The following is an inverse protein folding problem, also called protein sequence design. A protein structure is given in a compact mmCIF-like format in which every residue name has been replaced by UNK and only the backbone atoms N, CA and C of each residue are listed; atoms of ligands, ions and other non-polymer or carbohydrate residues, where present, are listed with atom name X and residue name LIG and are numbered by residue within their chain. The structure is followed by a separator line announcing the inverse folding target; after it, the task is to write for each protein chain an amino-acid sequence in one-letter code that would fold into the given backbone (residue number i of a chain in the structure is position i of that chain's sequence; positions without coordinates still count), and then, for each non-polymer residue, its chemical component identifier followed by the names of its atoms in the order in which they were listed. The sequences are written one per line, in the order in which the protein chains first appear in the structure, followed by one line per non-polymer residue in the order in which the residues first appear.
data_IF_313803974515
#
_entry.id   IF_313803974515
#
_cell.length_a   1.000
_cell.length_b   1.000
_cell.length_c   1.000
_cell.angle_alpha   90.00
_cell.angle_beta   90.00
_cell.angle_gamma   90.00
#
_symmetry.space_group_name_H-M   'P 1'
#
loop_
_entity.id
_entity.type
_entity.pdbx_description
1 polymer ?
#
# COMPACT_ATOMS: atom_id res chain seq x y z
N UNK A 1 -8.02 91.35 12.28
CA UNK A 1 -8.04 90.86 11.19
C UNK A 1 -7.47 89.41 11.11
N UNK A 2 -7.24 88.33 11.86
CA UNK A 2 -6.63 87.17 11.12
C UNK A 2 -7.01 85.77 11.94
N UNK A 3 -7.13 85.33 10.75
CA UNK A 3 -7.96 83.85 10.85
C UNK A 3 -6.80 82.62 11.09
N UNK A 4 -7.03 82.10 12.52
CA UNK A 4 -6.36 81.08 12.65
C UNK A 4 -6.55 79.70 11.90
N UNK A 5 -5.64 79.33 10.80
CA UNK A 5 -5.56 77.62 10.48
C UNK A 5 -5.06 76.96 11.40
N UNK A 6 -6.36 75.79 11.55
CA UNK A 6 -5.83 74.57 12.50
C UNK A 6 -5.34 73.43 11.63
N UNK A 7 -3.99 73.06 11.60
CA UNK A 7 -3.57 71.86 10.97
C UNK A 7 -4.08 70.36 11.81
N UNK A 8 -4.45 69.74 11.06
CA UNK A 8 -5.16 68.52 11.98
C UNK A 8 -3.94 67.70 10.79
N UNK A 9 -3.22 67.16 11.83
CA UNK A 9 -2.02 65.89 11.72
C UNK A 9 -3.28 64.79 11.42
N UNK A 10 -2.42 63.63 10.75
CA UNK A 10 -2.72 61.96 10.65
C UNK A 10 -2.81 61.42 11.38
N UNK A 11 -4.09 61.06 12.23
CA UNK A 11 -3.74 59.53 13.48
C UNK A 11 -3.21 58.42 12.42
N UNK A 12 -2.26 57.39 12.74
CA UNK A 12 -1.65 56.59 12.20
C UNK A 12 -2.64 55.36 13.02
N UNK A 13 -3.17 54.73 12.41
CA UNK A 13 -3.91 53.62 12.41
C UNK A 13 -2.95 52.04 12.97
N UNK A 14 -2.85 51.81 13.74
CA UNK A 14 -1.65 50.82 13.79
C UNK A 14 -2.91 49.41 14.11
N UNK A 15 -2.53 49.03 12.66
CA UNK A 15 -3.15 47.81 12.73
C UNK A 15 -2.84 46.67 13.38
N UNK A 16 -3.17 46.03 14.22
CA UNK A 16 -2.87 45.38 15.33
C UNK A 16 -3.12 43.83 14.27
N UNK A 17 -2.07 43.40 13.82
CA UNK A 17 -2.24 41.91 13.18
C UNK A 17 -2.23 40.29 14.69
N UNK A 18 -3.61 40.35 14.67
CA UNK A 18 -3.54 39.12 15.63
C UNK A 18 -3.07 37.86 15.01
N UNK A 19 -1.95 37.49 15.29
CA UNK A 19 -1.54 35.98 14.88
C UNK A 19 -2.44 35.34 16.00
N UNK A 20 -3.53 34.37 15.06
CA UNK A 20 -3.67 33.65 15.71
C UNK A 20 -4.08 32.34 15.13
N UNK A 21 -2.26 31.39 16.00
CA UNK A 21 -2.40 30.62 15.49
C UNK A 21 -3.31 29.64 15.74
N UNK A 22 -3.92 28.75 14.10
CA UNK A 22 -4.87 28.25 14.14
C UNK A 22 -4.27 26.84 14.47
N UNK A 23 -4.51 25.94 15.71
CA UNK A 23 -4.34 24.75 15.68
C UNK A 23 -5.68 23.90 14.71
N UNK A 24 -4.80 23.51 13.70
CA UNK A 24 -5.56 22.72 12.64
C UNK A 24 -5.75 21.79 13.41
N UNK A 25 -7.22 21.38 13.82
CA UNK A 25 -7.84 20.35 14.22
C UNK A 25 -7.25 18.66 13.62
N UNK A 26 -6.60 18.18 14.17
CA UNK A 26 -5.87 16.59 13.36
C UNK A 26 -7.32 16.11 12.93
N UNK A 27 -7.25 15.90 11.56
CA UNK A 27 -8.70 15.17 11.36
C UNK A 27 -9.13 14.33 11.46
N UNK A 28 -10.05 13.39 11.91
CA UNK A 28 -10.12 12.18 12.56
C UNK A 28 -9.70 11.09 11.44
N UNK A 29 -9.45 11.18 10.69
CA UNK A 29 -8.88 10.18 9.39
C UNK A 29 -7.54 10.08 9.44
N UNK A 30 -6.74 11.02 9.74
CA UNK A 30 -5.58 10.28 10.54
C UNK A 30 -5.09 9.62 11.74
N UNK A 31 -6.37 9.24 12.56
CA UNK A 31 -6.85 8.74 13.22
C UNK A 31 -7.35 7.28 13.14
N UNK A 32 -7.52 7.31 11.89
CA UNK A 32 -8.67 5.84 11.42
C UNK A 32 -7.63 5.14 10.75
N UNK A 33 -6.71 5.57 10.01
CA UNK A 33 -5.56 4.88 9.11
C UNK A 33 -4.36 4.88 9.95
N UNK A 34 -4.46 5.98 11.09
CA UNK A 34 -3.33 5.57 12.61
C UNK A 34 -4.05 4.54 13.52
N UNK A 35 -5.26 4.76 13.39
CA UNK A 35 -5.77 3.25 14.35
C UNK A 35 -5.56 2.19 13.87
N UNK A 36 -5.17 1.89 12.55
CA UNK A 36 -5.29 0.55 11.15
C UNK A 36 -3.59 0.08 12.05
N UNK A 37 -2.84 1.08 11.67
CA UNK A 37 -1.54 1.40 11.87
C UNK A 37 -0.45 1.31 13.19
N UNK A 38 -1.26 2.19 14.47
CA UNK A 38 -0.54 2.47 15.43
C UNK A 38 -1.05 0.97 16.64
N UNK A 39 -0.76 0.20 16.47
CA UNK A 39 -0.54 -0.81 17.04
C UNK A 39 0.66 -1.04 18.37
N UNK A 40 1.27 0.03 18.22
CA UNK A 40 1.87 0.04 19.64
C UNK A 40 1.68 0.08 20.59
N UNK A 41 -0.28 0.29 21.14
CA UNK A 41 -0.34 0.90 22.39
C UNK A 41 -1.89 -0.02 23.12
N UNK A 42 -1.59 -1.65 22.65
CA UNK A 42 -2.63 -2.28 23.59
C UNK A 42 -1.39 -3.28 23.97
N UNK A 43 -1.31 -3.12 25.44
CA UNK A 43 -0.79 -3.94 26.80
C UNK A 43 -1.44 -5.47 26.85
N UNK A 44 -0.93 -6.57 26.95
CA UNK A 44 -1.89 -7.76 26.62
C UNK A 44 -2.82 -8.24 28.09
N UNK A 45 -4.15 -8.11 27.93
CA UNK A 45 -4.60 -8.91 28.39
C UNK A 45 -5.01 -10.36 28.44
N UNK A 46 -4.68 -11.01 28.93
CA UNK A 46 -4.26 -12.68 29.87
C UNK A 46 -5.44 -13.29 29.96
N UNK A 47 -5.74 -14.41 28.47
CA UNK A 47 -6.55 -15.61 28.64
C UNK A 47 -5.95 -16.72 28.41
N UNK A 48 -5.67 -17.65 29.21
CA UNK A 48 -5.42 -18.52 28.93
C UNK A 48 -6.76 -20.00 28.16
N UNK A 49 -6.12 -20.36 27.21
CA UNK A 49 -7.27 -21.25 26.14
C UNK A 49 -6.45 -22.57 26.48
N UNK A 50 -7.14 -24.00 27.07
CA UNK A 50 -7.07 -25.02 26.79
C UNK A 50 -7.06 -26.06 25.83
N UNK A 51 -6.22 -26.87 25.55
CA UNK A 51 -6.50 -27.21 24.17
C UNK A 51 -7.21 -28.42 23.84
N UNK A 52 -8.40 -28.70 22.97
CA UNK A 52 -9.16 -29.45 22.85
C UNK A 52 -8.54 -30.94 21.58
N UNK A 53 -8.72 -31.79 22.23
CA UNK A 53 -8.43 -33.01 21.77
C UNK A 53 -8.98 -33.69 20.26
N UNK A 54 -8.42 -33.61 19.02
CA UNK A 54 -9.19 -34.03 17.89
C UNK A 54 -9.16 -35.93 17.33
N UNK A 55 -10.16 -36.28 17.52
CA UNK A 55 -10.30 -37.52 16.68
C UNK A 55 -9.88 -37.93 15.37
N UNK A 56 -9.28 -38.80 15.45
CA UNK A 56 -8.95 -39.56 13.78
C UNK A 56 -10.10 -39.95 12.71
N UNK A 57 -10.37 -39.84 11.95
CA UNK A 57 -10.77 -40.85 11.33
C UNK A 57 -10.47 -41.61 10.05
N UNK A 58 -10.84 -42.72 9.56
CA UNK A 58 -10.26 -43.81 9.58
C UNK A 58 -10.19 -43.84 7.58
N UNK A 59 -9.03 -44.64 6.81
CA UNK A 59 -8.43 -44.71 6.10
C UNK A 59 -9.50 -45.81 5.04
N UNK A 60 -9.90 -45.26 3.74
CA UNK A 60 -11.25 -46.15 3.10
C UNK A 60 -10.04 -46.23 2.04
N UNK A 61 -10.03 -47.40 1.57
CA UNK A 61 -8.95 -47.91 0.77
C UNK A 61 -9.98 -48.02 -1.06
N UNK A 62 -9.02 -47.31 -2.18
CA UNK A 62 -10.18 -46.88 -3.65
C UNK A 62 -9.49 -47.94 -4.53
N UNK A 63 -9.85 -49.12 -5.23
CA UNK A 63 -8.85 -49.81 -6.17
C UNK A 63 -9.73 -48.64 -7.39
N UNK A 64 -8.11 -48.38 -8.22
CA UNK A 64 -7.99 -48.09 -9.58
C UNK A 64 -8.18 -48.69 -10.52
N UNK A 65 -9.40 -48.78 -12.18
CA UNK A 65 -9.53 -49.34 -13.00
C UNK A 65 -8.36 -48.85 -14.39
N UNK A 66 -8.08 -49.77 -15.16
CA UNK A 66 -6.48 -49.13 -15.67
C UNK A 66 -6.62 -48.13 -16.75
N UNK A 67 -5.83 -47.60 -17.15
CA UNK A 67 -5.99 -46.25 -17.89
C UNK A 67 -5.29 -46.35 -19.42
N UNK A 68 -6.37 -46.24 -20.42
CA UNK A 68 -5.89 -46.41 -21.64
C UNK A 68 -5.03 -45.12 -22.29
N UNK A 69 -3.45 -45.47 -22.43
CA UNK A 69 -2.94 -44.45 -22.71
C UNK A 69 -3.49 -43.49 -24.36
N UNK A 70 -3.86 -42.18 -24.24
CA UNK A 70 -4.34 -41.91 -25.47
C UNK A 70 -2.62 -40.95 -25.96
N UNK A 71 -1.91 -41.03 -26.90
CA UNK A 71 -0.75 -40.05 -27.12
C UNK A 71 -1.76 -38.71 -27.53
N UNK A 72 -1.46 -37.52 -26.59
CA UNK A 72 -1.71 -36.13 -26.47
C UNK A 72 -1.06 -35.36 -27.65
N UNK A 73 -1.79 -35.13 -28.71
CA UNK A 73 -1.74 -34.25 -29.40
C UNK A 73 -1.08 -32.80 -29.01
N UNK A 74 0.15 -32.56 -28.84
CA UNK A 74 0.76 -31.17 -28.55
C UNK A 74 -0.18 -29.92 -29.35
N UNK A 75 -1.04 -29.19 -28.49
CA UNK A 75 -1.30 -28.26 -29.20
C UNK A 75 -0.92 -27.12 -28.97
N UNK A 76 -0.14 -26.49 -29.26
CA UNK A 76 1.08 -24.88 -28.96
C UNK A 76 -0.47 -24.36 -28.34
N UNK A 77 -0.21 -23.69 -26.91
CA UNK A 77 -1.06 -22.94 -27.04
C UNK A 77 -0.83 -21.34 -27.21
N UNK A 78 -1.66 -20.57 -27.94
CA UNK A 78 -1.13 -19.45 -27.80
C UNK A 78 -0.22 -18.66 -27.05
N UNK A 79 0.88 -17.78 -27.22
CA UNK A 79 1.57 -17.17 -26.91
C UNK A 79 0.40 -16.25 -25.47
N UNK A 80 0.74 -16.56 -24.04
CA UNK A 80 -0.01 -15.75 -23.19
C UNK A 80 0.53 -14.27 -23.19
N UNK A 81 0.45 -13.02 -23.96
CA UNK A 81 0.50 -11.42 -23.51
C UNK A 81 0.63 -11.26 -22.12
N UNK A 82 1.40 -11.29 -22.24
CA UNK A 82 1.67 -10.71 -20.51
C UNK A 82 1.13 -9.53 -20.54
N UNK A 83 0.17 -8.94 -19.63
CA UNK A 83 -0.60 -7.77 -19.35
C UNK A 83 0.24 -6.72 -18.32
N UNK A 84 0.36 -7.48 -16.94
CA UNK A 84 1.43 -6.59 -16.09
C UNK A 84 2.62 -6.81 -15.88
N UNK A 85 3.36 -6.06 -16.27
CA UNK A 85 5.18 -6.10 -15.81
C UNK A 85 5.46 -5.24 -15.12
N UNK A 86 6.91 -5.40 -14.87
CA UNK A 86 7.45 -4.17 -13.80
C UNK A 86 7.21 -2.52 -14.03
N UNK A 87 7.01 -2.33 -15.25
CA UNK A 87 6.63 -0.91 -15.40
C UNK A 87 6.45 0.20 -14.69
N UNK A 88 5.01 -0.39 -14.05
CA UNK A 88 4.09 0.27 -13.65
C UNK A 88 4.52 0.26 -12.15
N UNK A 89 5.49 -0.55 -11.43
CA UNK A 89 5.99 -0.30 -10.39
C UNK A 89 7.53 0.50 -10.11
N UNK A 90 8.06 1.11 -11.24
CA UNK A 90 9.23 1.57 -11.19
C UNK A 90 8.64 3.30 -11.43
N UNK A 91 9.62 4.09 -11.17
CA UNK A 91 9.10 5.68 -11.00
C UNK A 91 9.21 5.93 -9.50
N UNK A 92 8.00 7.01 -9.90
CA UNK A 92 7.41 8.16 -8.61
C UNK A 92 5.81 7.54 -8.54
N UNK A 93 5.55 6.91 -7.71
CA UNK A 93 4.35 6.72 -6.97
C UNK A 93 3.55 7.57 -6.30
N UNK A 94 2.31 7.38 -6.35
CA UNK A 94 0.87 7.99 -5.64
C UNK A 94 0.03 7.23 -4.90
N UNK A 95 -0.42 6.66 -3.78
CA UNK A 95 -1.52 6.30 -3.35
C UNK A 95 -2.74 6.83 -3.19
N UNK A 96 -3.88 6.23 -3.02
CA UNK A 96 -5.53 6.49 -2.94
C UNK A 96 -5.72 5.51 -2.29
N UNK A 97 -6.74 5.18 -0.98
CA UNK A 97 -7.10 4.44 -0.66
C UNK A 97 -8.57 4.93 -0.58
N UNK A 98 -9.07 3.89 -0.25
CA UNK A 98 -10.71 4.04 -0.47
C UNK A 98 -11.51 5.21 0.54
N UNK A 99 -10.99 5.37 1.13
CA UNK A 99 -11.05 6.91 2.79
C UNK A 99 -10.70 7.92 1.48
N UNK A 100 -10.04 8.29 0.53
CA UNK A 100 -9.39 9.30 0.02
C UNK A 100 -10.75 9.73 -1.28
N UNK A 101 -10.99 8.59 -1.77
CA UNK A 101 -11.43 8.56 -3.10
C UNK A 101 -13.49 7.93 -3.10
N UNK A 102 -13.64 6.96 -2.56
CA UNK A 102 -14.87 5.95 -2.00
C UNK A 102 -16.32 7.51 -1.74
N UNK A 103 -17.38 7.19 -2.65
CA UNK A 103 -17.66 8.13 -2.02
C UNK A 103 -19.03 7.20 -0.87
N UNK A 104 -18.83 5.98 -0.46
CA UNK A 104 -19.12 5.02 0.34
C UNK A 104 -18.89 5.64 1.53
N UNK A 105 -17.34 5.52 1.38
CA UNK A 105 -16.23 5.20 2.41
C UNK A 105 -15.45 6.84 3.01
N UNK A 106 -15.04 7.68 2.12
CA UNK A 106 -14.66 8.86 2.34
C UNK A 106 -14.94 9.31 3.61
N UNK A 107 -13.98 9.22 4.35
CA UNK A 107 -14.13 9.83 5.83
C UNK A 107 -13.88 11.55 5.51
N UNK A 108 -13.85 12.50 4.44
CA UNK A 108 -13.75 13.92 4.50
C UNK A 108 -14.53 13.91 3.00
N UNK A 109 -15.35 14.64 3.44
CA UNK A 109 -16.09 15.19 2.26
C UNK A 109 -16.17 17.09 2.11
N UNK A 110 -15.78 16.90 0.31
CA UNK A 110 -15.80 16.06 -0.51
C UNK A 110 -14.61 14.86 -0.51
N UNK A 111 -15.48 13.67 -0.85
CA UNK A 111 -14.35 12.98 -1.30
C UNK A 111 -13.45 13.29 -2.54
N UNK A 112 -11.99 12.46 -2.90
CA UNK A 112 -11.32 13.34 -4.40
C UNK A 112 -11.74 12.92 -5.59
N UNK A 113 -12.31 13.38 -6.20
CA UNK A 113 -12.84 13.51 -7.51
C UNK A 113 -12.14 12.85 -8.29
N UNK A 114 -12.51 12.17 -9.99
CA UNK A 114 -10.98 12.25 -10.71
C UNK A 114 -10.27 12.96 -11.27
N UNK A 115 -10.49 14.25 -11.27
CA UNK A 115 -9.65 15.60 -11.36
C UNK A 115 -8.58 15.30 -10.64
N UNK A 116 -8.53 14.78 -9.56
CA UNK A 116 -7.41 15.48 -8.75
C UNK A 116 -6.20 14.58 -9.37
N UNK A 117 -6.07 13.62 -10.07
CA UNK A 117 -5.15 12.67 -11.11
C UNK A 117 -4.17 14.23 -11.73
N UNK A 118 -5.00 15.04 -12.45
CA UNK A 118 -4.23 16.00 -12.86
C UNK A 118 -3.33 16.73 -11.75
N UNK A 119 -3.43 17.09 -10.43
CA UNK A 119 -2.51 17.22 -9.61
C UNK A 119 -1.44 16.34 -9.38
N UNK A 120 -1.84 15.04 -9.40
CA UNK A 120 -0.73 13.89 -9.51
C UNK A 120 0.32 14.19 -10.66
N UNK A 121 -0.48 14.02 -11.76
CA UNK A 121 0.27 14.55 -13.24
C UNK A 121 1.10 16.01 -12.97
N UNK A 122 0.90 17.19 -12.38
CA UNK A 122 1.66 18.09 -12.08
C UNK A 122 2.57 17.75 -11.63
N UNK A 123 2.82 16.79 -10.33
CA UNK A 123 3.75 16.53 -9.56
C UNK A 123 4.92 15.56 -10.62
N UNK A 124 4.41 15.15 -11.53
CA UNK A 124 5.29 14.17 -12.15
C UNK A 124 5.02 13.03 -11.79
N UNK A 125 4.03 12.39 -10.80
CA UNK A 125 3.83 10.48 -10.32
C UNK A 125 3.81 9.93 -12.04
N UNK A 126 4.08 8.83 -12.00
CA UNK A 126 3.95 7.82 -13.16
C UNK A 126 2.99 6.84 -12.77
N UNK A 127 2.96 6.13 -11.43
CA UNK A 127 1.96 5.24 -11.41
C UNK A 127 1.01 6.09 -10.01
N UNK A 128 -0.14 5.48 -10.12
CA UNK A 128 -1.18 5.50 -8.85
C UNK A 128 -1.73 3.91 -8.99
N UNK A 129 -1.40 4.09 -7.40
CA UNK A 129 -1.45 3.32 -6.48
C UNK A 129 -3.50 3.06 -5.83
N UNK A 130 -3.96 2.76 -6.31
CA UNK A 130 -5.50 2.85 -6.14
C UNK A 130 -5.91 1.55 -5.17
N UNK A 131 -6.50 1.42 -4.26
CA UNK A 131 -7.45 0.68 -3.81
C UNK A 131 -9.02 0.56 -3.93
N UNK A 132 -8.91 -0.68 -4.62
CA UNK A 132 -9.91 -1.31 -5.89
C UNK A 132 -11.45 -1.89 -5.14
N UNK A 133 -10.87 -2.41 -3.96
CA UNK A 133 -11.95 -2.88 -3.29
C UNK A 133 -11.91 -3.08 -1.72
N UNK A 134 -12.82 -3.03 -0.72
CA UNK A 134 -12.71 -3.31 0.48
C UNK A 134 -13.23 -4.53 1.01
N UNK A 135 -12.85 -5.28 2.46
CA UNK A 135 -13.19 -6.61 2.57
C UNK A 135 -15.09 -6.45 3.19
N UNK A 136 -15.42 -5.23 3.34
CA UNK A 136 -16.87 -5.05 3.70
C UNK A 136 -17.67 -4.70 2.68
N UNK A 137 -17.58 -4.17 1.50
CA UNK A 137 -18.25 -4.36 0.22
C UNK A 137 -19.13 -5.35 -0.31
N UNK A 138 -20.14 -4.63 -0.51
CA UNK A 138 -21.37 -5.69 -1.09
C UNK A 138 -20.59 -6.16 -2.44
N UNK A 139 -20.30 -5.09 -2.92
CA UNK A 139 -19.45 -5.70 -4.51
C UNK A 139 -17.90 -6.09 -4.48
N UNK A 140 -17.55 -6.66 -5.60
CA UNK A 140 -15.89 -7.48 -5.71
C UNK A 140 -15.16 -5.77 -6.18
N UNK A 141 -15.70 -5.30 -6.65
CA UNK A 141 -15.04 -3.99 -7.27
C UNK A 141 -15.55 -2.38 -6.58
N UNK A 142 -15.28 -1.59 -5.84
CA UNK A 142 -15.61 -0.86 -5.27
C UNK A 142 -16.10 0.48 -6.41
N UNK A 143 -17.35 0.73 -6.17
CA UNK A 143 -18.20 1.91 -7.28
C UNK A 143 -17.49 1.90 -8.44
N UNK A 144 -17.82 1.01 -9.37
CA UNK A 144 -17.06 0.59 -10.53
C UNK A 144 -16.59 1.88 -11.42
N UNK A 145 -17.73 2.64 -11.87
CA UNK A 145 -17.84 3.71 -12.83
C UNK A 145 -17.23 4.97 -12.13
N UNK A 146 -17.02 4.99 -10.55
CA UNK A 146 -16.23 6.05 -10.28
C UNK A 146 -14.26 5.53 -10.05
N UNK A 147 -14.01 4.10 -10.12
CA UNK A 147 -13.12 3.76 -10.34
C UNK A 147 -12.57 3.94 -12.07
N UNK A 148 -13.13 3.30 -12.50
CA UNK A 148 -13.03 3.71 -13.89
C UNK A 148 -12.74 5.25 -14.37
N UNK A 149 -13.45 5.73 -13.90
CA UNK A 149 -13.22 7.84 -14.10
C UNK A 149 -11.57 7.85 -13.54
N UNK A 150 -11.19 7.53 -12.49
CA UNK A 150 -10.16 7.68 -12.02
C UNK A 150 -9.04 7.00 -13.12
N UNK A 151 -9.05 5.60 -13.70
CA UNK A 151 -7.98 4.93 -14.52
C UNK A 151 -8.31 5.93 -15.33
N UNK A 152 -9.49 6.14 -16.22
CA UNK A 152 -9.29 6.26 -17.34
C UNK A 152 -8.51 7.79 -17.64
N UNK A 153 -8.74 8.53 -16.57
CA UNK A 153 -7.95 9.78 -16.12
C UNK A 153 -6.76 9.87 -15.86
N UNK A 154 -5.82 8.18 -15.23
CA UNK A 154 -4.90 8.45 -15.11
C UNK A 154 -3.81 7.87 -16.27
N UNK A 155 -4.95 7.57 -17.58
CA UNK A 155 -3.99 6.99 -17.80
C UNK A 155 -4.06 8.16 -19.65
N UNK A 156 -4.54 8.79 -19.68
CA UNK A 156 -5.05 10.29 -20.27
C UNK A 156 -3.94 11.07 -20.05
N UNK A 157 -3.29 11.17 -18.82
CA UNK A 157 -2.26 11.57 -18.58
C UNK A 157 -1.06 10.47 -18.36
N UNK A 158 -0.90 9.57 -18.90
CA UNK A 158 0.22 8.56 -18.73
C UNK A 158 0.69 8.11 -17.76
N UNK A 159 -0.06 8.24 -16.80
CA UNK A 159 0.06 7.60 -15.49
C UNK A 159 -0.58 6.29 -15.80
N UNK A 160 0.45 5.10 -15.17
CA UNK A 160 0.14 3.66 -14.85
C UNK A 160 -0.97 3.39 -13.66
N UNK A 161 -1.66 2.37 -13.69
CA UNK A 161 -2.26 2.31 -12.74
C UNK A 161 -2.30 1.34 -12.39
N UNK A 162 -1.87 0.98 -10.80
CA UNK A 162 -1.97 -0.30 -10.05
C UNK A 162 -3.07 -0.15 -8.86
N UNK A 163 -4.15 -1.37 -8.90
CA UNK A 163 -5.29 -1.68 -8.29
C UNK A 163 -4.54 -2.37 -7.17
N UNK A 164 -5.23 -2.30 -5.69
CA UNK A 164 -4.78 -2.47 -5.08
C UNK A 164 -6.06 -2.83 -3.84
N UNK A 165 -5.53 -4.17 -3.03
CA UNK A 165 -6.90 -4.60 -2.26
C UNK A 165 -6.34 -5.40 -0.82
N UNK A 166 -6.85 -4.85 0.14
CA UNK A 166 -6.24 -5.39 1.88
C UNK A 166 -7.51 -6.59 1.87
N UNK A 167 -7.34 -7.97 1.54
CA UNK A 167 -7.68 -9.01 2.10
C UNK A 167 -7.53 -9.49 3.62
N UNK A 168 -9.00 -9.86 4.71
CA UNK A 168 -8.70 -9.87 5.75
C UNK A 168 -8.86 -11.89 5.52
N UNK A 169 -8.46 -12.58 4.90
CA UNK A 169 -8.15 -13.64 4.69
C UNK A 169 -9.28 -14.91 6.15
N UNK A 170 -10.59 -14.04 6.61
CA UNK A 170 -11.22 -14.76 7.18
C UNK A 170 -12.42 -15.48 6.08
N UNK A 171 -12.42 -14.94 4.50
CA UNK A 171 -13.26 -15.93 3.10
C UNK A 171 -11.48 -16.01 1.99
N UNK A 172 -11.06 -16.75 1.99
CA UNK A 172 -9.78 -16.24 1.50
C UNK A 172 -10.56 -17.12 -0.49
N UNK A 173 -11.76 -17.39 -0.38
CA UNK A 173 -12.95 -17.69 -1.55
C UNK A 173 -13.15 -15.96 -2.08
N UNK A 174 -13.63 -15.46 -1.61
CA UNK A 174 -14.20 -14.06 -1.52
C UNK A 174 -12.79 -13.63 -1.84
N UNK A 175 -11.52 -12.60 -1.61
CA UNK A 175 -10.90 -12.30 -1.53
C UNK A 175 -10.07 -12.61 -2.66
N UNK A 176 -10.08 -13.97 -2.60
CA UNK A 176 -9.36 -13.96 -4.15
C UNK A 176 -10.14 -13.69 -5.19
N UNK A 177 -12.12 -14.06 -5.34
CA UNK A 177 -12.99 -13.41 -6.12
C UNK A 177 -12.44 -11.86 -6.58
N UNK A 178 -12.54 -10.96 -5.44
CA UNK A 178 -12.15 -9.33 -5.44
C UNK A 178 -10.92 -8.89 -6.28
N UNK A 179 -9.26 -10.02 -5.76
CA UNK A 179 -8.37 -9.87 -6.46
C UNK A 179 -8.54 -10.23 -7.77
N UNK A 180 -9.28 -11.52 -8.37
CA UNK A 180 -9.58 -11.50 -9.72
C UNK A 180 -10.54 -10.12 -10.42
N UNK A 181 -11.40 -9.64 -9.74
CA UNK A 181 -12.26 -8.67 -9.94
C UNK A 181 -11.42 -7.35 -10.24
N UNK A 182 -10.71 -7.24 -9.76
CA UNK A 182 -9.80 -5.73 -9.75
C UNK A 182 -8.51 -6.13 -10.66
N UNK A 183 -8.07 -7.40 -11.15
CA UNK A 183 -7.48 -8.07 -11.89
C UNK A 183 -7.79 -7.77 -13.69
N UNK A 184 -9.51 -8.04 -13.58
CA UNK A 184 -10.31 -8.04 -14.47
C UNK A 184 -10.54 -6.53 -15.56
N UNK A 185 -10.19 -5.23 -14.66
CA UNK A 185 -10.10 -3.88 -14.64
C UNK A 185 -9.25 -3.32 -15.95
N UNK A 186 -8.85 -2.71 -16.44
CA UNK A 186 -7.99 -1.84 -16.94
C UNK A 186 -6.96 -1.31 -16.21
N UNK A 187 -6.30 -1.83 -15.41
CA UNK A 187 -5.50 -1.39 -14.54
C UNK A 187 -3.85 -2.42 -15.08
N UNK A 188 -2.75 -1.68 -15.19
CA UNK A 188 -1.43 -1.82 -15.27
C UNK A 188 -0.56 -2.50 -14.40
N UNK A 189 -1.28 -2.70 -13.28
CA UNK A 189 -0.48 -3.92 -12.05
C UNK A 189 -1.66 -4.28 -11.24
N UNK A 190 -1.35 -5.30 -10.38
CA UNK A 190 -2.38 -5.48 -9.56
C UNK A 190 -1.07 -5.76 -8.21
N UNK A 191 -1.14 -5.39 -6.63
CA UNK A 191 -0.96 -5.78 -5.93
C UNK A 191 -1.62 -6.27 -4.10
N UNK A 192 -1.23 -6.80 -3.25
CA UNK A 192 -1.88 -7.40 -2.58
C UNK A 192 -1.35 -7.06 -1.07
N UNK A 193 -2.25 -6.42 -0.60
CA UNK A 193 -1.99 -5.36 1.20
C UNK A 193 -1.98 -6.77 1.71
N UNK A 194 -0.99 -7.12 2.33
CA UNK A 194 -0.79 -8.57 3.52
C UNK A 194 0.04 -7.88 4.79
N UNK A 195 -1.75 -7.41 5.69
CA UNK A 195 -1.40 -6.50 6.92
C UNK A 195 -2.13 -7.09 7.79
N UNK A 196 -3.15 -7.75 7.36
CA UNK A 196 -4.77 -8.05 8.00
C UNK A 196 -4.40 -9.02 9.27
N UNK A 197 -4.78 -8.64 10.05
CA UNK A 197 -4.88 -9.87 11.53
C UNK A 197 -6.16 -10.30 11.58
N UNK A 198 -7.47 -10.07 11.21
CA UNK A 198 -8.52 -10.39 11.55
C UNK A 198 -8.61 -12.06 11.80
N UNK A 199 -7.97 -12.86 11.23
CA UNK A 199 -7.61 -14.11 11.39
C UNK A 199 -6.77 -14.05 12.47
N UNK A 200 -7.28 -14.49 14.12
CA UNK A 200 -6.32 -14.64 14.86
C UNK A 200 -5.36 -15.24 15.70
N UNK A 201 -5.69 -17.07 15.44
CA UNK A 201 -4.87 -17.60 14.52
C UNK A 201 -3.74 -17.31 13.54
N UNK A 202 -2.43 -17.00 14.44
CA UNK A 202 -1.19 -16.84 13.24
C UNK A 202 -1.26 -18.28 12.51
N UNK A 203 -1.53 -19.49 12.72
CA UNK A 203 -0.86 -20.51 12.12
C UNK A 203 -2.05 -20.46 10.43
N UNK A 204 -3.08 -20.69 11.05
CA UNK A 204 -4.45 -20.58 10.01
C UNK A 204 -4.15 -19.32 9.74
N UNK A 205 -3.78 -17.85 9.53
CA UNK A 205 -3.99 -16.16 8.93
C UNK A 205 -2.60 -17.05 8.47
N UNK A 206 -1.66 -17.35 8.41
CA UNK A 206 -0.23 -17.98 7.69
C UNK A 206 -0.66 -18.79 6.11
N UNK A 207 -1.10 -19.41 6.88
CA UNK A 207 -1.83 -20.81 6.25
C UNK A 207 -2.93 -19.97 5.21
N UNK A 208 -3.74 -19.22 5.14
CA UNK A 208 -4.51 -18.77 4.67
C UNK A 208 -4.01 -17.27 3.87
N UNK A 209 -3.20 -16.86 3.80
CA UNK A 209 -2.57 -16.00 3.10
C UNK A 209 -1.87 -16.48 2.24
N UNK A 210 -0.98 -17.35 2.13
CA UNK A 210 0.00 -18.35 1.76
C UNK A 210 -1.39 -18.95 0.33
N UNK A 211 -2.32 -19.89 0.35
CA UNK A 211 -3.71 -20.14 0.28
C UNK A 211 -4.19 -19.27 -1.18
N UNK A 212 -4.07 -17.95 -0.36
CA UNK A 212 -4.91 -17.42 -1.24
C UNK A 212 -3.95 -16.41 -2.61
N UNK A 213 -2.32 -16.25 -1.90
CA UNK A 213 -1.45 -16.07 -2.44
C UNK A 213 -1.30 -17.09 -4.18
N UNK A 214 -1.09 -18.35 -3.43
CA UNK A 214 -0.86 -18.94 -4.71
C UNK A 214 -1.96 -18.95 -5.32
N UNK A 215 -3.15 -19.52 -5.37
CA UNK A 215 -4.55 -19.30 -6.12
C UNK A 215 -4.62 -17.83 -6.79
N UNK A 216 -3.82 -17.08 -6.63
CA UNK A 216 -3.81 -15.66 -7.50
C UNK A 216 -2.89 -16.07 -8.12
N UNK A 217 -1.54 -16.24 -7.92
CA UNK A 217 -0.33 -16.68 -8.85
C UNK A 217 -1.03 -18.03 -9.85
N UNK A 218 -1.45 -19.13 -9.54
CA UNK A 218 -2.20 -20.37 -10.75
C UNK A 218 -3.20 -19.63 -11.33
N UNK A 219 -4.17 -18.57 -11.06
CA UNK A 219 -4.61 -17.63 -11.49
C UNK A 219 -4.13 -16.74 -12.52
N UNK A 220 -2.92 -16.23 -12.46
CA UNK A 220 -2.79 -14.74 -13.18
C UNK A 220 -0.81 -15.42 -13.29
N UNK A 221 -0.98 -16.50 -14.35
CA UNK A 221 0.73 -17.30 -14.55
C UNK A 221 1.13 -16.30 -15.62
N UNK A 222 2.65 -15.77 -14.92
CA UNK A 222 3.24 -15.11 -15.54
C UNK A 222 3.24 -13.54 -15.54
N UNK A 223 2.15 -12.75 -14.91
CA UNK A 223 2.08 -12.10 -14.74
C UNK A 223 2.57 -11.20 -13.60
N UNK A 224 2.96 -10.10 -13.86
CA UNK A 224 3.90 -9.44 -12.57
C UNK A 224 2.90 -9.10 -11.43
N UNK A 225 2.86 -9.69 -9.95
CA UNK A 225 2.10 -9.04 -9.06
C UNK A 225 2.92 -8.34 -8.22
N UNK A 226 2.25 -7.70 -7.29
CA UNK A 226 2.89 -6.72 -5.81
C UNK A 226 2.32 -7.25 -4.75
N UNK A 227 3.89 -7.33 -3.78
CA UNK A 227 3.44 -7.59 -2.22
C UNK A 227 3.24 -6.33 -1.96
N UNK A 228 2.10 -5.72 -0.61
CA UNK A 228 2.74 -4.40 0.28
C UNK A 228 2.43 -5.57 1.96
N UNK A 229 3.55 -5.49 1.83
CA UNK A 229 3.74 -6.66 3.45
C UNK A 229 4.01 -5.65 4.15
N UNK A 230 3.54 -6.01 5.55
CA UNK A 230 3.98 -5.50 6.72
C UNK A 230 5.69 -5.61 6.68
N UNK A 231 6.14 -4.32 7.16
CA UNK A 231 7.69 -4.20 7.50
C UNK A 231 8.29 -5.05 7.76
N UNK A 232 9.69 -6.00 7.82
CA UNK A 232 10.47 -6.73 8.52
C UNK A 232 10.99 -6.45 10.17
N UNK A 233 11.33 -4.80 10.15
CA UNK A 233 11.69 -4.25 11.14
C UNK A 233 10.83 -4.16 12.66
N UNK A 234 9.32 -3.46 11.99
CA UNK A 234 7.66 -3.86 12.76
C UNK A 234 8.05 -4.79 13.41
N UNK A 235 7.50 -6.31 12.70
CA UNK A 235 7.71 -7.71 12.87
C UNK A 235 8.65 -8.28 13.48
N UNK A 236 9.49 -8.07 13.39
CA UNK A 236 11.22 -9.00 14.14
C UNK A 236 11.62 -7.62 15.35
N UNK A 237 11.64 -6.54 15.43
CA UNK A 237 12.65 -6.12 16.29
C UNK A 237 11.71 -5.25 17.34
N UNK A 238 10.69 -4.53 16.53
CA UNK A 238 9.63 -3.57 17.09
C UNK A 238 8.39 -4.44 18.18
N UNK A 239 7.48 -5.33 17.22
CA UNK A 239 6.77 -5.99 17.45
C UNK A 239 6.90 -7.62 17.64
N UNK A 240 7.42 -8.24 17.88
CA UNK A 240 7.47 -9.85 17.27
C UNK A 240 6.22 -10.34 17.43
N UNK A 241 5.76 -10.40 18.57
CA UNK A 241 3.97 -10.57 18.54
C UNK A 241 3.20 -10.20 17.85
N UNK A 242 3.89 -9.26 16.67
CA UNK A 242 2.39 -8.55 15.84
C UNK A 242 1.65 -9.64 14.67
N UNK A 243 3.19 -10.36 14.16
CA UNK A 243 2.78 -11.42 13.23
C UNK A 243 4.04 -12.53 13.13
N UNK A 244 4.31 -13.01 14.38
CA UNK A 244 5.28 -13.81 14.34
C UNK A 244 5.26 -15.25 13.10
N UNK A 245 6.40 -15.80 12.79
CA UNK A 245 6.61 -16.33 11.90
C UNK A 245 5.77 -15.92 9.93
N UNK A 246 5.83 -14.72 9.86
CA UNK A 246 5.48 -14.24 8.42
C UNK A 246 5.76 -14.95 7.34
N UNK A 247 5.12 -15.57 6.65
CA UNK A 247 5.44 -17.08 5.84
C UNK A 247 5.97 -16.38 4.53
N UNK A 248 7.09 -15.49 4.77
CA UNK A 248 8.12 -14.67 3.65
C UNK A 248 8.56 -15.79 2.93
N UNK A 249 8.73 -16.47 2.84
CA UNK A 249 9.89 -17.76 1.91
C UNK A 249 8.62 -18.61 1.06
N UNK A 250 7.48 -18.37 1.77
CA UNK A 250 6.18 -19.30 1.21
C UNK A 250 5.38 -18.39 0.13
N UNK A 251 5.40 -17.31 0.72
CA UNK A 251 4.74 -15.72 -0.79
C UNK A 251 6.13 -15.68 -1.76
N UNK A 252 7.26 -15.75 -1.54
CA UNK A 252 7.82 -15.62 -2.40
C UNK A 252 8.24 -15.72 -3.85
N UNK A 253 7.69 -17.21 -3.98
CA UNK A 253 6.88 -17.83 -5.37
C UNK A 253 6.02 -17.19 -6.24
N UNK A 254 4.79 -16.45 -4.82
CA UNK A 254 3.42 -15.96 -6.12
C UNK A 254 3.56 -14.23 -5.60
N UNK A 255 4.53 -13.52 -5.54
CA UNK A 255 5.05 -12.16 -6.47
C UNK A 255 6.50 -12.13 -6.53
N UNK A 256 6.51 -10.94 -7.20
CA UNK A 256 7.48 -10.25 -8.21
C UNK A 256 8.18 -8.71 -7.53
N UNK A 257 7.10 -8.11 -6.89
CA UNK A 257 7.58 -6.65 -6.43
C UNK A 257 7.10 -6.75 -5.07
N UNK A 258 7.80 -6.21 -4.17
CA UNK A 258 7.62 -6.14 -2.84
C UNK A 258 7.59 -4.15 -2.76
N UNK A 259 6.82 -3.85 -1.91
CA UNK A 259 6.42 -2.98 -1.75
C UNK A 259 6.28 -3.06 0.10
N UNK A 260 7.33 -3.26 0.90
CA UNK A 260 7.29 -2.94 2.49
C UNK A 260 6.87 -1.74 3.05
N UNK A 261 5.54 -1.24 3.63
CA UNK A 261 5.05 -0.53 4.43
C UNK A 261 5.96 0.45 5.27
N UNK A 262 6.76 0.60 4.74
CA UNK A 262 8.20 1.20 5.97
C UNK A 262 7.64 2.57 6.14
N UNK A 263 7.14 2.66 7.42
CA UNK A 263 5.89 3.66 7.97
C UNK A 263 7.58 4.34 9.20
N UNK A 264 8.16 4.92 8.59
CA UNK A 264 9.00 5.21 10.05
C UNK A 264 8.77 6.61 10.39
N UNK A 265 7.64 7.31 9.86
CA UNK A 265 6.95 8.46 10.71
C UNK A 265 6.41 7.67 12.27
N UNK A 266 5.93 6.60 12.18
CA UNK A 266 5.46 5.70 13.21
C UNK A 266 6.41 5.11 14.37
N UNK A 267 7.68 5.40 14.27
CA UNK A 267 9.03 4.85 15.02
C UNK A 267 9.27 5.77 15.44
N UNK A 268 10.21 4.88 16.69
CA UNK A 268 10.91 5.62 17.79
C UNK A 268 11.86 5.45 18.00
N UNK A 269 13.49 6.27 18.60
CA UNK A 269 14.12 5.48 18.70
C UNK A 269 15.36 5.50 17.57
N UNK A 270 15.88 4.95 17.40
CA UNK A 270 16.62 4.53 15.99
C UNK A 270 16.15 4.43 14.83
N UNK A 271 15.00 3.84 14.87
CA UNK A 271 14.15 3.38 13.98
C UNK A 271 12.98 4.21 13.40
N UNK A 272 13.45 5.67 14.13
CA UNK A 272 12.62 6.97 13.47
C UNK A 272 13.56 7.81 12.50
N UNK A 273 14.86 6.76 12.33
CA UNK A 273 15.62 7.52 11.16
C UNK A 273 15.29 6.71 10.01
N UNK A 274 14.78 7.83 8.97
CA UNK A 274 14.09 7.38 7.54
C UNK A 274 14.82 6.18 6.54
N UNK A 275 15.89 6.77 7.08
CA UNK A 275 17.60 6.33 5.91
C UNK A 275 17.57 4.93 6.46
N UNK A 276 18.05 4.57 7.74
CA UNK A 276 17.89 3.42 8.27
C UNK A 276 16.89 2.59 8.56
N UNK A 277 15.73 3.48 8.95
CA UNK A 277 14.60 2.33 8.85
C UNK A 277 14.44 1.71 7.03
N UNK A 278 14.45 2.28 6.21
CA UNK A 278 13.96 2.02 4.78
C UNK A 278 15.32 1.21 4.64
N UNK A 279 16.22 1.56 5.04
CA UNK A 279 17.77 0.83 4.79
C UNK A 279 17.21 -0.95 5.15
N UNK A 280 17.27 -0.53 5.98
CA UNK A 280 17.10 -2.34 6.77
C UNK A 280 16.19 -2.95 6.42
N UNK A 281 14.82 -1.92 6.09
CA UNK A 281 13.71 -3.07 5.44
C UNK A 281 13.87 -3.33 3.98
N UNK A 282 14.51 -2.89 2.74
CA UNK A 282 14.83 -3.43 1.67
C UNK A 282 15.91 -4.79 2.12
N UNK A 283 17.05 -4.63 2.75
CA UNK A 283 17.59 -5.31 2.95
C UNK A 283 17.30 -6.98 3.41
N UNK A 284 16.46 -6.70 4.85
CA UNK A 284 15.28 -8.12 5.08
C UNK A 284 14.70 -8.58 4.56
N UNK A 285 13.96 -7.48 3.47
CA UNK A 285 12.99 -8.33 2.41
C UNK A 285 13.65 -8.95 1.36
N UNK A 286 14.96 -8.76 0.85
CA UNK A 286 15.42 -9.37 -0.21
C UNK A 286 15.98 -10.67 0.44
N UNK A 287 16.64 -10.32 2.03
CA UNK A 287 16.93 -11.61 2.81
C UNK A 287 15.89 -12.92 3.18
N UNK A 288 14.66 -12.69 3.12
CA UNK A 288 13.61 -13.44 3.57
C UNK A 288 13.36 -13.71 1.92
N UNK A 289 13.29 -13.52 0.92
CA UNK A 289 12.69 -13.98 -0.24
C UNK A 289 13.66 -14.60 -0.57
N UNK A 290 14.97 -14.79 -0.06
CA UNK A 290 16.17 -15.05 -0.39
C UNK A 290 16.64 -15.22 -2.12
N UNK A 291 16.59 -13.40 -2.39
CA UNK A 291 16.78 -12.91 -3.83
C UNK A 291 17.63 -11.71 -2.92
N UNK A 292 18.97 -11.23 -3.25
CA UNK A 292 19.30 -10.30 -2.61
C UNK A 292 19.05 -9.04 -4.09
N UNK A 293 18.77 -9.22 -5.08
CA UNK A 293 18.19 -8.24 -6.65
C UNK A 293 16.50 -8.37 -6.07
N UNK A 294 15.52 -8.72 -5.02
CA UNK A 294 14.56 -8.52 -5.13
C UNK A 294 14.04 -7.44 -6.21
N UNK A 295 12.89 -7.47 -6.89
CA UNK A 295 12.24 -6.01 -6.96
C UNK A 295 11.93 -4.90 -5.98
N UNK A 296 11.84 -4.29 -5.67
CA UNK A 296 11.78 -3.37 -4.73
C UNK A 296 10.81 -1.84 -5.15
N UNK A 297 9.30 -1.75 -4.83
CA UNK A 297 9.47 -0.23 -4.49
C UNK A 297 9.02 0.15 -3.47
N UNK A 298 9.82 1.04 -3.31
CA UNK A 298 10.67 1.89 -1.56
C UNK A 298 8.67 2.26 -1.11
N UNK A 299 8.25 1.80 -0.53
CA UNK A 299 6.95 2.55 0.35
C UNK A 299 7.56 3.60 1.71
N UNK A 300 6.76 4.12 1.94
CA UNK A 300 8.29 4.80 3.39
C UNK A 300 7.06 6.28 3.80
N UNK A 301 7.36 6.46 4.87
CA UNK A 301 6.10 7.37 5.44
C UNK A 301 4.99 7.89 4.88
N UNK A 302 4.90 8.73 6.39
CA UNK A 302 2.99 9.38 6.21
C UNK A 302 3.12 10.88 5.78
N UNK A 303 2.88 11.20 4.86
CA UNK A 303 2.96 12.53 4.76
C UNK A 303 2.67 13.59 5.00
N UNK A 304 1.79 13.54 5.78
CA UNK A 304 1.28 14.82 7.30
C UNK A 304 2.10 15.05 8.31
N UNK A 305 3.34 14.05 8.61
CA UNK A 305 4.14 13.77 9.96
C UNK A 305 5.45 13.66 9.30
N UNK A 306 5.53 13.14 7.84
CA UNK A 306 7.03 13.17 7.66
C UNK A 306 7.66 14.85 7.47
N UNK A 307 9.13 14.94 7.45
CA UNK A 307 9.97 16.17 7.12
C UNK A 307 10.69 16.11 5.70
N UNK A 308 10.88 17.03 4.89
CA UNK A 308 11.83 17.01 3.72
C UNK A 308 13.20 16.46 4.63
N UNK A 309 13.93 16.31 5.40
CA UNK A 309 15.14 15.74 5.93
C UNK A 309 15.01 14.65 6.18
N UNK A 310 13.63 13.76 6.44
CA UNK A 310 13.30 12.65 6.69
C UNK A 310 13.22 11.81 4.85
N UNK A 311 12.58 12.80 4.03
CA UNK A 311 12.60 12.53 2.72
C UNK A 311 14.21 12.11 2.02
N UNK A 312 15.00 13.41 1.94
CA UNK A 312 16.11 13.20 1.40
C UNK A 312 17.09 11.58 2.49
N UNK A 313 16.53 11.30 3.69
CA UNK A 313 17.04 10.54 4.32
C UNK A 313 16.38 8.87 3.31
N UNK A 314 15.06 8.73 3.37
CA UNK A 314 14.27 7.77 2.52
C UNK A 314 14.75 7.40 1.14
N UNK A 315 14.78 8.49 0.21
CA UNK A 315 14.89 8.51 -1.17
C UNK A 315 16.93 8.18 -1.13
N UNK A 316 18.12 8.55 -0.43
CA UNK A 316 19.34 7.86 -0.34
C UNK A 316 19.29 6.49 -0.27
N UNK A 317 18.09 6.11 0.67
CA UNK A 317 18.66 4.70 1.22
C UNK A 317 17.71 3.79 0.00
N UNK A 318 16.56 4.60 -0.55
CA UNK A 318 16.30 3.44 -1.85
C UNK A 318 17.03 3.21 -2.87
N UNK A 319 17.47 4.67 -3.27
CA UNK A 319 18.45 4.64 -4.59
C UNK A 319 19.62 4.13 -4.59
N UNK A 320 20.29 3.77 -3.33
CA UNK A 320 21.56 3.34 -3.10
C UNK A 320 21.29 1.66 -3.07
N UNK A 321 20.20 1.27 -2.73
CA UNK A 321 19.29 0.00 -3.08
C UNK A 321 18.91 -0.70 -4.28
N UNK A 322 19.03 0.61 -4.93
CA UNK A 322 18.73 0.42 -6.52
C UNK A 322 17.32 -0.32 -6.90
N UNK A 323 15.99 0.48 -5.93
CA UNK A 323 15.24 0.00 -6.24
C UNK A 323 14.69 0.32 -7.42
N UNK A 324 13.21 0.28 -7.51
CA UNK A 324 12.06 0.03 -8.64
C UNK A 324 11.72 1.43 -8.83
N UNK A 325 11.61 1.82 -7.71
CA UNK A 325 10.77 3.30 -7.67
C UNK A 325 10.67 3.80 -6.45
N UNK A 326 9.74 4.64 -5.84
CA UNK A 326 9.71 5.22 -4.48
C UNK A 326 8.24 6.20 -4.28
N UNK A 327 7.71 5.68 -3.06
CA UNK A 327 6.59 6.70 -2.78
C UNK A 327 6.48 7.06 -1.21
N UNK A 328 5.52 7.66 -1.00
CA UNK A 328 4.72 7.55 0.72
C UNK A 328 3.41 7.93 0.37
N UNK A 329 3.23 7.25 1.59
CA UNK A 329 1.99 7.14 1.79
C UNK A 329 1.24 8.44 2.45
N UNK A 330 0.19 9.08 2.15
CA UNK A 330 -0.34 9.21 0.71
C UNK A 330 -0.75 10.91 0.07
N UNK A 331 -1.20 10.48 -1.39
CA UNK A 331 -1.13 11.43 -1.80
C UNK A 331 -1.75 12.99 -1.08
N UNK A 332 -2.88 12.29 -0.59
CA UNK A 332 -4.02 13.85 0.25
C UNK A 332 -3.48 14.36 1.47
N UNK A 333 -2.56 13.69 1.98
CA UNK A 333 -1.36 14.00 3.24
C UNK A 333 -0.10 14.50 2.61
N UNK A 334 0.40 14.28 1.51
CA UNK A 334 1.82 14.63 0.46
C UNK A 334 1.54 16.03 0.81
N UNK A 335 2.49 16.95 1.29
CA UNK A 335 2.85 18.16 1.16
C UNK A 335 3.27 18.75 0.06
N UNK A 336 2.91 20.12 -0.70
CA UNK A 336 3.89 20.78 -1.51
C UNK A 336 5.62 20.73 -1.29
N UNK A 337 5.86 21.01 0.05
CA UNK A 337 7.60 20.89 -0.01
C UNK A 337 8.16 19.27 -0.42
N UNK A 338 7.63 17.84 -0.02
CA UNK A 338 8.03 16.80 -0.51
C UNK A 338 8.49 16.50 -1.88
N UNK A 339 7.19 17.00 -2.58
CA UNK A 339 7.05 16.49 -4.25
C UNK A 339 8.94 16.81 -4.89
N UNK A 340 9.52 17.78 -4.52
CA UNK A 340 11.26 18.01 -4.95
C UNK A 340 11.62 17.28 -4.36
N UNK A 341 11.33 16.35 -3.29
CA UNK A 341 12.35 15.22 -3.11
C UNK A 341 12.05 13.83 -3.37
N UNK A 342 10.79 13.99 -3.79
CA UNK A 342 10.21 12.63 -4.54
C UNK A 342 10.70 12.25 -6.41
N UNK A 343 10.44 13.50 -6.87
CA UNK A 343 11.14 13.81 -7.64
C UNK A 343 11.82 12.45 -8.51
N UNK A 344 13.36 13.27 -8.03
CA UNK A 344 14.65 11.76 -8.54
C UNK A 344 13.89 10.21 -8.62
N UNK A 345 12.77 10.02 -8.00
CA UNK A 345 12.52 8.48 -8.30
C UNK A 345 11.83 8.42 -9.93
N UNK A 346 11.68 9.13 -10.58
CA UNK A 346 11.09 9.07 -11.80
C UNK A 346 12.48 8.92 -12.99
N UNK A 347 13.77 9.34 -12.66
CA UNK A 347 14.79 8.61 -13.28
C UNK A 347 14.57 7.02 -13.43
N UNK A 348 14.11 6.24 -12.48
CA UNK A 348 14.19 4.97 -12.50
C UNK A 348 13.08 4.70 -13.67
N UNK A 349 11.91 5.39 -14.02
CA UNK A 349 11.30 5.05 -15.39
C UNK A 349 11.88 5.83 -16.23
N UNK A 350 12.51 5.06 -17.04
CA UNK A 350 13.50 5.60 -18.37
C UNK A 350 12.28 5.03 -19.61
#
# INVERSE_FOLDING_TARGET
MMRRRELLGPLALSALVVLVAGLSPVAPWATAARAEHNLDRAEPEDEAARPAVAKRPATATTTVPPTTTTVPTTTTAPPIVQRFTFEPYKGLGAWLDVYDWSASFAQHSPALEPDAVDALAAQGVQTLYIQASKWNAPEDVLEPARLMAFIDRAHQHGISVIGWYLPTYEDPGRDLQRLLAIAALPVDGLAVDIESRAVGDVVERNRRVVEVSNALRAALPGEVLGAIPLEPILIEDINPRYWPGFPWAELAPSYDVWLPMAYWTNRRGPWRDAYSYMAANIDRVRAHVGRPDAPIHALGGIGDVTSVEDLQGFRRAALERSVLGGSIYDFRTTQAPHWPELLPFRELRK
#
